data_IF_487005070951
#
_entry.id   IF_487005070951
#
_cell.length_a   1.000
_cell.length_b   1.000
_cell.length_c   1.000
_cell.angle_alpha   90.00
_cell.angle_beta   90.00
_cell.angle_gamma   90.00
#
_symmetry.space_group_name_H-M   'P 1'
#
loop_
_entity.id
_entity.type
_entity.pdbx_description
1 polymer ?
#
# COMPACT_ATOMS: atom_id res chain seq x y z
N UNK A 1 58.22 -9.85 14.24
CA UNK A 1 57.18 -10.69 13.74
C UNK A 1 55.92 -9.92 13.68
N UNK A 2 55.05 -10.76 12.58
CA UNK A 2 53.96 -9.81 11.59
C UNK A 2 53.10 -10.56 12.36
N UNK A 3 51.89 -8.99 11.96
CA UNK A 3 50.68 -8.95 11.56
C UNK A 3 49.90 -7.73 11.51
N UNK A 4 50.38 -6.69 10.44
CA UNK A 4 49.02 -6.97 9.68
C UNK A 4 47.74 -6.06 9.87
N UNK A 5 47.59 -4.74 9.40
CA UNK A 5 46.34 -3.83 10.04
C UNK A 5 45.26 -4.03 9.20
N UNK A 6 43.89 -3.85 9.58
CA UNK A 6 42.80 -3.36 8.85
C UNK A 6 41.90 -2.61 9.78
N UNK A 7 42.17 -1.38 9.92
CA UNK A 7 40.95 -0.36 8.60
C UNK A 7 39.80 -0.17 9.30
N UNK A 8 39.48 0.43 9.70
CA UNK A 8 37.95 1.16 10.44
C UNK A 8 37.10 1.11 8.97
N UNK A 9 36.31 0.02 8.87
CA UNK A 9 35.49 0.08 7.74
C UNK A 9 34.42 0.66 8.01
N UNK A 10 34.31 2.05 7.30
CA UNK A 10 32.91 2.74 7.67
C UNK A 10 31.63 1.57 7.05
N UNK A 11 30.79 1.37 8.52
CA UNK A 11 29.19 0.60 7.78
C UNK A 11 28.66 1.88 7.43
N UNK A 12 28.36 2.14 6.19
CA UNK A 12 27.36 2.55 5.15
C UNK A 12 26.23 2.43 5.75
N UNK A 13 25.81 2.80 7.03
CA UNK A 13 24.28 3.05 6.67
C UNK A 13 23.38 3.29 6.20
N UNK A 14 22.59 2.97 5.20
CA UNK A 14 22.12 3.58 4.36
C UNK A 14 20.49 3.26 4.27
N UNK A 15 19.81 4.11 4.58
CA UNK A 15 18.31 4.08 5.03
C UNK A 15 17.50 4.34 4.14
N UNK A 16 17.21 3.47 3.47
CA UNK A 16 16.60 3.51 2.20
C UNK A 16 14.95 3.85 2.80
N UNK A 17 14.14 5.15 2.62
CA UNK A 17 12.88 5.03 2.86
C UNK A 17 11.92 4.61 1.40
N UNK A 18 10.81 4.53 2.17
CA UNK A 18 9.95 3.85 0.76
C UNK A 18 8.47 4.35 1.03
N UNK A 19 8.33 4.62 -0.21
CA UNK A 19 6.38 4.37 -0.88
C UNK A 19 5.86 3.83 -1.38
N UNK A 20 4.99 3.98 -1.88
CA UNK A 20 4.19 3.49 -3.40
C UNK A 20 4.76 4.91 -4.37
N UNK A 21 5.42 4.25 -5.36
CA UNK A 21 6.19 5.02 -6.37
C UNK A 21 7.69 5.14 -6.14
N UNK A 22 8.26 3.90 -5.47
CA UNK A 22 9.71 4.27 -5.32
C UNK A 22 10.57 2.84 -5.58
N UNK A 23 9.99 1.70 -4.99
CA UNK A 23 10.17 0.45 -6.10
C UNK A 23 9.26 -0.75 -6.00
N UNK A 24 7.76 -0.24 -6.13
CA UNK A 24 6.56 -0.95 -6.56
C UNK A 24 5.53 0.44 -7.01
N UNK A 25 5.06 -0.12 -8.36
CA UNK A 25 3.63 0.91 -8.87
C UNK A 25 2.36 0.14 -8.18
N UNK A 26 1.31 0.98 -8.34
CA UNK A 26 0.01 0.16 -8.28
C UNK A 26 -0.20 -0.46 -9.72
N UNK A 27 -0.83 -1.56 -9.77
CA UNK A 27 -1.07 -1.90 -11.23
C UNK A 27 -2.70 -1.70 -11.60
N UNK A 28 -2.94 -1.12 -12.69
CA UNK A 28 -3.95 -0.64 -13.29
C UNK A 28 -4.43 1.10 -12.15
N UNK A 29 -5.73 0.76 -12.41
CA UNK A 29 -6.66 2.26 -11.37
C UNK A 29 -7.17 1.48 -10.31
N UNK A 30 -7.84 2.58 -9.27
CA UNK A 30 -8.20 2.23 -8.02
C UNK A 30 -9.24 2.42 -8.93
N UNK A 31 -10.29 2.50 -9.06
CA UNK A 31 -11.75 2.48 -10.30
C UNK A 31 -11.78 0.77 -10.57
N UNK A 32 -10.22 0.21 -10.67
CA UNK A 32 -10.30 -1.43 -11.30
C UNK A 32 -11.12 -2.28 -10.26
N UNK A 33 -10.28 -2.28 -9.12
CA UNK A 33 -10.09 -2.37 -7.94
C UNK A 33 -11.42 -2.75 -6.88
N UNK A 34 -12.54 -0.99 -7.07
CA UNK A 34 -13.47 -1.19 -6.83
C UNK A 34 -14.61 -2.19 -7.51
N UNK A 35 -14.57 -1.83 -8.86
CA UNK A 35 -15.51 -2.43 -9.92
C UNK A 35 -15.16 -4.18 -10.05
N UNK A 36 -14.30 -4.52 -9.57
CA UNK A 36 -13.71 -6.25 -9.88
C UNK A 36 -15.08 -6.52 -8.12
N UNK A 37 -14.49 -5.85 -7.16
CA UNK A 37 -15.12 -5.90 -5.68
C UNK A 37 -16.76 -5.73 -6.10
N UNK A 38 -17.43 -4.50 -6.81
CA UNK A 38 -18.38 -4.98 -7.11
C UNK A 38 -19.37 -5.83 -7.53
N UNK A 39 -18.70 -5.93 -8.58
CA UNK A 39 -18.96 -7.41 -10.01
C UNK A 39 -18.98 -8.80 -9.02
N UNK A 40 -18.17 -8.84 -7.85
CA UNK A 40 -18.05 -10.08 -7.50
C UNK A 40 -19.01 -10.49 -6.81
N UNK A 41 -20.47 -9.31 -6.44
CA UNK A 41 -21.35 -9.16 -5.67
C UNK A 41 -22.28 -9.63 -6.25
N UNK A 42 -21.79 -9.19 -7.34
CA UNK A 42 -23.30 -8.85 -8.81
C UNK A 42 -23.55 -7.61 -8.77
N UNK A 43 -23.14 -6.38 -8.32
CA UNK A 43 -23.16 -5.16 -8.49
C UNK A 43 -22.63 -4.65 -9.99
N UNK A 44 -23.40 -3.45 -10.53
CA UNK A 44 -23.09 -2.62 -11.73
C UNK A 44 -21.27 -2.19 -11.05
N UNK A 45 -20.54 -2.10 -12.21
CA UNK A 45 -19.36 -1.62 -11.97
C UNK A 45 -19.31 -0.25 -11.53
N UNK A 46 -19.14 0.52 -10.36
CA UNK A 46 -19.36 2.47 -10.14
C UNK A 46 -18.27 2.74 -10.95
N UNK A 47 -18.56 4.31 -11.78
CA UNK A 47 -17.58 5.32 -12.62
C UNK A 47 -16.68 5.54 -11.92
N UNK A 48 -15.45 5.49 -12.75
CA UNK A 48 -13.99 5.22 -12.54
C UNK A 48 -13.40 6.36 -11.39
N UNK A 49 -14.21 7.68 -12.71
CA UNK A 49 -13.77 8.60 -12.18
C UNK A 49 -14.23 9.56 -10.99
N UNK A 50 -15.52 9.17 -10.72
CA UNK A 50 -16.28 9.48 -9.55
C UNK A 50 -15.42 9.06 -8.20
N UNK A 51 -15.45 7.63 -8.72
CA UNK A 51 -14.73 6.67 -7.40
C UNK A 51 -13.44 7.51 -7.08
N UNK A 52 -12.55 7.71 -8.23
CA UNK A 52 -11.41 8.25 -7.86
C UNK A 52 -11.70 9.71 -7.17
N UNK A 53 -12.29 10.55 -7.76
CA UNK A 53 -12.33 11.31 -7.44
C UNK A 53 -13.24 11.40 -5.75
N UNK A 54 -14.42 10.99 -5.52
CA UNK A 54 -14.47 10.42 -4.26
C UNK A 54 -13.66 9.93 -3.10
N UNK A 55 -12.95 8.89 -3.22
CA UNK A 55 -11.62 8.36 -3.16
C UNK A 55 -10.48 9.63 -2.25
N UNK A 56 -10.03 10.35 -3.31
CA UNK A 56 -9.28 11.71 -2.94
C UNK A 56 -9.76 12.56 -1.80
N UNK A 57 -10.95 12.53 -2.25
CA UNK A 57 -11.84 13.75 -0.95
C UNK A 57 -11.95 13.04 0.06
N UNK A 58 -12.81 11.96 0.49
CA UNK A 58 -12.82 10.97 1.36
C UNK A 58 -11.39 10.95 2.26
N UNK A 59 -10.18 10.51 1.49
CA UNK A 59 -9.13 10.09 1.75
C UNK A 59 -8.56 11.74 2.23
N UNK A 60 -8.87 13.00 2.36
CA UNK A 60 -7.97 14.06 2.33
C UNK A 60 -8.76 13.84 3.69
N UNK A 61 -9.70 13.82 3.62
CA UNK A 61 -10.50 14.38 4.94
C UNK A 61 -10.48 13.25 6.09
N UNK A 62 -10.48 11.97 5.98
CA UNK A 62 -10.12 11.23 6.95
C UNK A 62 -8.43 11.29 7.47
N UNK A 63 -7.73 11.73 6.31
CA UNK A 63 -6.36 12.19 7.33
C UNK A 63 -5.87 13.37 7.67
N UNK A 64 -6.81 14.11 7.54
CA UNK A 64 -6.63 15.25 8.33
C UNK A 64 -7.40 15.48 9.65
N UNK A 65 -8.58 14.59 9.92
CA UNK A 65 -9.41 14.28 10.99
C UNK A 65 -8.55 13.33 12.04
N UNK A 66 -8.04 12.55 11.33
CA UNK A 66 -7.21 11.38 11.75
C UNK A 66 -6.35 10.33 11.18
N UNK A 67 -5.33 11.67 11.63
CA UNK A 67 -3.49 11.56 10.91
C UNK A 67 -3.44 10.33 11.05
N UNK A 68 -2.07 9.87 10.62
CA UNK A 68 -1.70 8.52 10.82
C UNK A 68 -2.56 7.26 11.02
N UNK A 69 -3.72 7.30 9.82
CA UNK A 69 -4.77 6.03 10.17
C UNK A 69 -5.27 6.54 11.44
N UNK A 70 -5.15 7.04 11.84
CA UNK A 70 -6.23 7.33 13.56
C UNK A 70 -5.42 7.11 14.99
N UNK A 71 -4.15 6.89 14.78
CA UNK A 71 -2.63 5.94 15.87
C UNK A 71 -3.40 7.36 16.90
N UNK A 72 -3.25 8.44 16.73
CA UNK A 72 -3.67 9.27 18.37
C UNK A 72 -4.91 8.61 18.57
N UNK A 73 -5.97 8.57 18.09
CA UNK A 73 -7.56 8.48 18.27
C UNK A 73 -7.63 6.93 18.93
N UNK A 74 -6.40 6.04 18.67
CA UNK A 74 -6.67 4.46 18.81
C UNK A 74 -7.74 3.79 17.87
N UNK A 75 -7.95 4.51 16.60
CA UNK A 75 -8.98 3.68 16.03
C UNK A 75 -7.99 2.56 15.30
N UNK A 76 -8.29 1.45 14.45
CA UNK A 76 -8.26 0.28 14.53
C UNK A 76 -8.11 0.71 12.89
N UNK A 77 -6.70 0.63 12.40
CA UNK A 77 -6.79 0.58 10.79
C UNK A 77 -7.44 0.21 10.00
N UNK A 78 -8.06 -1.22 10.19
CA UNK A 78 -9.25 -1.32 8.84
C UNK A 78 -10.90 -0.56 9.44
N UNK A 79 -11.12 0.13 10.66
CA UNK A 79 -12.35 0.90 10.44
C UNK A 79 -11.93 2.29 9.51
N UNK A 80 -10.41 2.58 10.50
CA UNK A 80 -10.38 3.95 9.40
C UNK A 80 -10.24 3.94 7.82
N UNK A 81 -10.03 2.76 7.24
CA UNK A 81 -10.11 2.52 5.78
C UNK A 81 -11.65 1.68 5.56
N UNK A 82 -12.21 1.65 6.58
CA UNK A 82 -13.92 1.07 6.13
C UNK A 82 -14.46 2.15 5.88
N UNK A 83 -14.35 3.48 6.88
CA UNK A 83 -14.71 4.58 7.30
C UNK A 83 -14.46 5.89 5.26
N UNK A 84 -13.20 5.70 5.68
CA UNK A 84 -12.69 6.07 4.42
C UNK A 84 -13.58 5.52 2.84
N UNK A 85 -13.37 4.35 2.71
CA UNK A 85 -13.82 3.44 1.85
C UNK A 85 -15.61 4.06 1.51
N UNK A 86 -16.63 3.83 2.64
CA UNK A 86 -17.77 3.95 2.69
C UNK A 86 -18.15 5.61 2.21
N UNK A 87 -17.39 6.62 2.94
CA UNK A 87 -17.53 7.91 2.57
C UNK A 87 -17.06 8.14 0.90
N UNK A 88 -16.38 7.09 0.07
CA UNK A 88 -15.65 7.39 -1.36
C UNK A 88 -17.06 6.85 -1.97
N UNK A 89 -17.49 5.51 -1.90
CA UNK A 89 -18.74 5.40 -2.27
C UNK A 89 -20.03 6.65 -2.11
N UNK A 90 -20.35 6.91 -1.23
CA UNK A 90 -21.08 8.00 -0.77
C UNK A 90 -20.84 9.38 -1.73
N UNK A 91 -19.75 9.88 -1.78
CA UNK A 91 -19.28 10.72 -2.30
C UNK A 91 -19.00 10.92 -4.08
N UNK A 92 -19.12 9.68 -4.53
CA UNK A 92 -18.96 9.57 -6.13
C UNK A 92 -20.69 8.89 -6.13
N UNK A 93 -21.59 9.22 -4.94
CA UNK A 93 -23.12 9.09 -5.72
C UNK A 93 -23.69 7.39 -5.59
N UNK A 94 -23.06 6.65 -4.93
CA UNK A 94 -23.24 5.58 -4.69
C UNK A 94 -23.91 4.86 -3.00
N UNK A 95 -24.94 4.68 -2.78
CA UNK A 95 -25.20 4.74 -1.25
C UNK A 95 -25.66 3.09 -1.25
N UNK A 96 -25.03 2.45 -0.52
CA UNK A 96 -25.14 0.67 -0.16
C UNK A 96 -25.81 0.44 0.99
N UNK A 97 -26.54 -0.03 1.30
CA UNK A 97 -26.90 -0.87 2.58
C UNK A 97 -25.60 -1.24 2.87
N UNK A 98 -26.03 -1.39 4.09
CA UNK A 98 -24.41 -1.61 4.98
C UNK A 98 -24.19 -3.39 4.82
N UNK A 99 -24.93 -4.25 4.74
CA UNK A 99 -24.60 -5.54 4.21
C UNK A 99 -23.53 -5.44 3.09
N UNK A 100 -24.29 -5.24 1.94
CA UNK A 100 -23.96 -5.03 0.68
C UNK A 100 -22.56 -4.17 0.94
N UNK A 101 -22.57 -3.33 1.53
CA UNK A 101 -21.17 -2.56 1.69
C UNK A 101 -20.22 -3.31 1.84
N UNK A 102 -20.44 -3.93 3.29
CA UNK A 102 -19.31 -4.92 3.95
C UNK A 102 -19.19 -5.98 3.07
N UNK A 103 -19.75 -6.52 2.49
CA UNK A 103 -18.90 -7.56 1.21
C UNK A 103 -18.56 -6.98 0.02
N UNK A 104 -18.49 -5.75 -0.37
CA UNK A 104 -17.52 -4.63 -1.50
C UNK A 104 -16.29 -4.36 -0.38
N UNK A 105 -16.40 -3.89 0.76
CA UNK A 105 -15.11 -3.29 1.24
C UNK A 105 -14.29 -4.71 1.92
N UNK A 106 -15.04 -5.91 2.49
CA UNK A 106 -13.54 -7.15 2.96
C UNK A 106 -13.08 -7.24 1.55
N UNK A 107 -13.98 -7.65 0.48
CA UNK A 107 -13.28 -7.63 -1.00
C UNK A 107 -11.90 -6.49 -0.96
N UNK A 108 -12.02 -5.43 -1.49
CA UNK A 108 -11.12 -4.12 -1.40
C UNK A 108 -10.05 -4.19 -0.46
N UNK A 109 -10.39 -4.20 1.08
CA UNK A 109 -9.76 -4.61 1.83
C UNK A 109 -8.71 -5.52 1.80
N UNK A 110 -9.12 -6.80 1.00
CA UNK A 110 -8.10 -8.07 1.33
C UNK A 110 -7.44 -7.80 0.46
N UNK A 111 -7.93 -7.33 -1.32
CA UNK A 111 -6.79 -7.30 -1.84
C UNK A 111 -5.44 -6.09 -1.75
N UNK A 112 -6.49 -5.00 -1.22
CA UNK A 112 -5.15 -3.96 -1.11
C UNK A 112 -4.19 -4.96 0.07
N UNK A 113 -4.61 -5.46 0.99
CA UNK A 113 -3.86 -6.42 1.91
C UNK A 113 -2.95 -7.28 1.15
N UNK A 114 -3.05 -7.59 0.09
CA UNK A 114 -2.08 -8.61 -0.93
C UNK A 114 -1.33 -8.39 -1.66
N UNK A 115 -0.33 -8.97 -2.32
CA UNK A 115 0.51 -8.88 -3.80
C UNK A 115 -0.14 -8.13 -4.82
N UNK A 116 -1.49 -8.69 -4.50
CA UNK A 116 -2.40 -8.67 -6.04
C UNK A 116 -2.07 -6.84 -6.68
N UNK A 117 -2.56 -5.93 -6.11
CA UNK A 117 -2.44 -4.44 -6.73
C UNK A 117 -1.18 -4.10 -6.93
N UNK A 118 0.00 -4.72 -6.53
CA UNK A 118 1.32 -3.97 -7.16
C UNK A 118 2.36 -4.78 -7.96
N UNK A 119 2.89 -4.19 -8.89
CA UNK A 119 4.08 -4.24 -9.54
C UNK A 119 5.24 -3.43 -8.64
N UNK A 120 6.32 -4.92 -8.81
CA UNK A 120 7.59 -4.32 -8.44
C UNK A 120 8.10 -3.69 -9.88
N UNK A 121 9.04 -2.09 -9.89
CA UNK A 121 9.90 -2.44 -10.56
C UNK A 121 11.01 -2.94 -11.19
N UNK A 122 11.51 -2.89 -12.47
CA UNK A 122 12.05 -4.27 -13.13
C UNK A 122 13.71 -4.10 -12.39
N UNK A 123 14.26 -2.81 -11.99
CA UNK A 123 15.51 -2.17 -11.91
C UNK A 123 15.59 -2.28 -9.65
N UNK A 124 14.28 -2.70 -9.29
CA UNK A 124 14.38 -2.87 -8.05
C UNK A 124 14.94 -4.08 -7.21
N UNK A 125 14.79 -4.92 -7.85
CA UNK A 125 15.02 -6.16 -7.72
C UNK A 125 16.91 -6.49 -7.34
N UNK A 126 17.21 -6.45 -9.17
CA UNK A 126 18.75 -5.95 -9.23
C UNK A 126 19.05 -4.87 -8.55
N UNK A 127 18.49 -3.55 -8.35
CA UNK A 127 19.19 -2.80 -7.15
C UNK A 127 19.47 -3.43 -5.78
N UNK A 128 18.58 -3.60 -4.95
CA UNK A 128 18.16 -4.60 -3.80
C UNK A 128 19.43 -5.71 -3.59
N UNK A 129 19.42 -6.72 -4.82
CA UNK A 129 20.66 -7.53 -4.51
C UNK A 129 21.91 -6.94 -4.62
N UNK A 130 22.46 -6.03 -5.97
CA UNK A 130 23.74 -4.70 -5.62
C UNK A 130 24.03 -4.14 -4.04
N UNK A 131 22.68 -3.57 -3.61
CA UNK A 131 22.90 -3.25 -2.29
C UNK A 131 23.24 -4.10 -1.40
N UNK A 132 23.16 -5.14 -1.11
CA UNK A 132 23.48 -6.33 -0.47
C UNK A 132 24.65 -7.01 -0.76
N UNK A 133 25.15 -7.36 -1.69
CA UNK A 133 26.44 -7.55 -2.29
C UNK A 133 27.42 -6.41 -2.03
N UNK A 134 27.13 -5.60 -1.64
CA UNK A 134 28.28 -4.31 -0.82
C UNK A 134 28.18 -4.19 0.22
N UNK A 135 27.37 -5.22 0.98
CA UNK A 135 27.51 -5.23 2.35
C UNK A 135 26.69 -3.71 3.11
N UNK A 136 25.44 -3.39 2.17
CA UNK A 136 24.72 -2.78 2.73
C UNK A 136 23.40 -3.18 3.33
N UNK A 137 23.54 -3.06 4.66
CA UNK A 137 21.77 -3.20 5.19
C UNK A 137 20.88 -2.79 4.72
N UNK A 138 19.82 -3.65 4.20
CA UNK A 138 18.57 -2.96 3.28
C UNK A 138 17.70 -3.25 4.06
N UNK A 139 16.84 -2.15 4.81
CA UNK A 139 15.31 -2.31 5.09
C UNK A 139 14.11 -1.92 4.95
N UNK A 140 13.14 -2.17 4.53
CA UNK A 140 11.50 -1.32 4.06
C UNK A 140 11.11 -0.68 5.48
N UNK A 141 10.98 0.67 5.32
CA UNK A 141 10.31 1.38 5.75
C UNK A 141 8.78 2.09 5.13
N UNK A 142 7.91 1.68 5.47
CA UNK A 142 6.41 1.56 5.11
C UNK A 142 5.10 2.22 6.14
N UNK A 143 4.57 3.04 5.23
CA UNK A 143 3.19 3.29 5.73
C UNK A 143 2.05 2.29 4.99
N UNK A 144 2.53 1.60 4.60
CA UNK A 144 1.37 0.35 4.12
C UNK A 144 2.23 -0.88 4.79
N UNK A 145 1.18 -1.98 4.43
CA UNK A 145 1.36 -3.40 5.37
C UNK A 145 2.49 -4.12 4.93
N UNK A 146 2.65 -5.58 5.60
CA UNK A 146 3.34 -6.33 5.42
C UNK A 146 3.77 -7.16 4.21
N UNK A 147 2.46 -7.36 2.65
CA UNK A 147 2.69 -7.91 1.90
C UNK A 147 3.93 -7.82 0.80
N UNK A 148 3.76 -6.11 0.93
CA UNK A 148 5.57 -5.28 0.27
C UNK A 148 6.79 -6.37 0.16
N UNK A 149 6.92 -6.14 1.76
CA UNK A 149 8.12 -6.96 2.19
C UNK A 149 8.80 -8.11 1.03
N UNK A 150 7.74 -9.35 1.03
CA UNK A 150 7.97 -10.62 0.31
C UNK A 150 7.76 -10.50 -1.07
N UNK A 151 7.02 -9.70 -1.94
CA UNK A 151 7.81 -9.01 -3.37
C UNK A 151 8.77 -8.68 -3.57
N UNK A 152 9.72 -7.78 -2.28
CA UNK A 152 11.00 -7.15 -3.06
C UNK A 152 11.91 -7.93 -2.60
N UNK A 153 11.99 -9.15 -2.06
CA UNK A 153 12.73 -9.85 -1.52
C UNK A 153 12.65 -11.60 -2.11
N UNK A 154 11.61 -11.76 -3.02
CA UNK A 154 11.70 -13.10 -3.23
C UNK A 154 12.89 -13.81 -4.44
N UNK A 155 13.32 -14.72 -3.67
CA UNK A 155 14.25 -15.34 -4.59
C UNK A 155 14.09 -15.50 -5.58
N UNK A 156 14.99 -15.87 -6.87
CA UNK A 156 15.18 -16.01 -8.27
C UNK A 156 14.22 -17.52 -8.54
#
# INVERSE_FOLDING_TARGET
MACIGQGVKAVKRCNLMWGAGTLLAYKGELGDYYCMAAKAIGLPCPDYKRMHEGFKTAYTNMAKLYPCFGHAAKMPNIDWWRTCVKDSFIKAGYDYDDETFEKVFRRIYSTFGSSAPYSVFPDSQPFMRWARKNGLIVGVVSNAGIPILRMLFSPP
#
